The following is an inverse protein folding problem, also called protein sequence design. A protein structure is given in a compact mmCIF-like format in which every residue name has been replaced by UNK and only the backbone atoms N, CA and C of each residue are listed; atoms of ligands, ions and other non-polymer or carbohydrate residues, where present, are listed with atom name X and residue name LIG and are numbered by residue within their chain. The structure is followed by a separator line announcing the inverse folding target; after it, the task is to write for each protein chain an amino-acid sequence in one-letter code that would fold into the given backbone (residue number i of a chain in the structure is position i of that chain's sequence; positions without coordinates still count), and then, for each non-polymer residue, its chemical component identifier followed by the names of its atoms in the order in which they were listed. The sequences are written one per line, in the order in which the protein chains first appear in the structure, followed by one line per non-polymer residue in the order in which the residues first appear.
data_IF_049847160762
#
_entry.id   IF_049847160762
#
_cell.length_a   1.000
_cell.length_b   1.000
_cell.length_c   1.000
_cell.angle_alpha   90.00
_cell.angle_beta   90.00
_cell.angle_gamma   90.00
#
_symmetry.space_group_name_H-M   'P 1'
#
loop_
_entity.id
_entity.type
_entity.pdbx_description
1 polymer ?
#
# COMPACT_ATOMS: atom_id res chain seq x y z
N UNK A 1 42.54 63.21 -25.63
CA UNK A 1 42.51 64.04 -26.96
C UNK A 1 42.35 62.49 -27.65
N UNK A 2 41.88 62.50 -29.00
CA UNK A 2 42.02 61.80 -29.65
C UNK A 2 41.11 59.96 -29.45
N UNK A 3 39.81 60.06 -29.39
CA UNK A 3 38.78 59.87 -30.85
C UNK A 3 39.52 58.69 -31.81
N UNK A 4 38.66 57.44 -31.59
CA UNK A 4 37.56 56.82 -32.99
C UNK A 4 38.54 55.63 -33.72
N UNK A 5 38.07 54.73 -33.53
CA UNK A 5 37.02 54.15 -34.56
C UNK A 5 37.56 52.44 -34.25
N UNK A 6 36.30 51.52 -33.78
CA UNK A 6 34.74 51.68 -34.67
C UNK A 6 35.14 50.42 -35.55
N UNK A 7 35.09 49.26 -35.57
CA UNK A 7 34.37 48.35 -36.52
C UNK A 7 33.66 47.02 -35.43
N UNK A 8 32.23 47.13 -35.92
CA UNK A 8 31.79 45.49 -36.18
C UNK A 8 31.38 44.90 -34.82
N UNK A 9 30.49 45.08 -34.25
CA UNK A 9 29.58 43.99 -33.65
C UNK A 9 29.04 42.64 -34.85
N UNK A 10 29.26 42.45 -35.77
CA UNK A 10 29.00 41.16 -36.41
C UNK A 10 28.32 39.64 -35.32
N UNK A 11 26.81 40.07 -35.75
CA UNK A 11 25.91 38.94 -35.50
C UNK A 11 26.32 37.66 -36.06
N UNK A 12 26.23 36.36 -35.21
CA UNK A 12 26.69 35.32 -35.53
C UNK A 12 25.39 35.03 -36.49
N UNK A 13 25.38 34.69 -37.46
CA UNK A 13 24.36 34.40 -38.73
C UNK A 13 23.22 33.24 -38.00
N UNK A 14 22.15 32.79 -38.06
CA UNK A 14 21.25 32.46 -37.56
C UNK A 14 21.19 31.39 -39.00
N UNK A 15 21.83 30.05 -38.53
CA UNK A 15 22.00 28.75 -38.45
C UNK A 15 20.25 28.43 -38.77
N UNK A 16 19.98 28.60 -39.76
CA UNK A 16 18.53 28.57 -40.73
C UNK A 16 18.53 26.42 -40.37
N UNK A 17 18.00 25.89 -39.46
CA UNK A 17 17.86 24.58 -39.27
C UNK A 17 16.74 24.48 -39.93
N UNK A 18 16.47 23.63 -40.69
CA UNK A 18 15.40 22.70 -41.74
C UNK A 18 14.58 22.22 -40.85
N UNK A 19 13.21 23.18 -40.74
CA UNK A 19 11.77 22.45 -40.11
C UNK A 19 11.53 21.52 -40.68
N UNK A 20 12.40 19.97 -40.00
CA UNK A 20 11.76 18.69 -40.34
C UNK A 20 10.52 18.75 -39.73
N UNK A 21 9.33 18.68 -40.89
CA UNK A 21 7.82 18.42 -40.75
C UNK A 21 8.24 17.11 -39.98
N UNK A 22 7.00 16.74 -38.52
CA UNK A 22 6.56 15.63 -37.98
C UNK A 22 5.97 14.77 -38.99
N UNK A 23 6.73 13.54 -38.89
CA UNK A 23 5.91 12.38 -39.14
C UNK A 23 5.49 12.15 -38.37
N UNK A 24 4.10 12.44 -38.80
CA UNK A 24 2.66 11.92 -38.15
C UNK A 24 3.05 10.25 -37.85
N UNK A 25 3.22 9.83 -37.26
CA UNK A 25 2.94 8.28 -36.78
C UNK A 25 1.57 7.68 -36.81
N UNK A 26 1.59 7.81 -37.64
CA UNK A 26 -0.21 7.01 -38.33
C UNK A 26 0.09 5.79 -37.82
N UNK A 27 -0.43 5.48 -36.62
CA UNK A 27 -1.15 3.49 -36.41
C UNK A 27 -2.58 3.96 -37.16
N UNK A 28 -2.24 2.68 -37.86
CA UNK A 28 -3.14 2.40 -38.53
C UNK A 28 -4.28 1.71 -37.68
N UNK A 29 -4.91 2.08 -37.48
CA UNK A 29 -6.81 1.31 -36.77
C UNK A 29 -6.69 0.17 -38.37
N UNK A 30 -6.68 -1.29 -37.78
CA UNK A 30 -6.92 -2.58 -38.62
C UNK A 30 -8.56 -1.93 -39.34
N UNK A 31 -8.98 -2.01 -40.53
CA UNK A 31 -10.26 -2.33 -41.03
C UNK A 31 -11.00 -3.48 -40.14
N UNK A 32 -12.16 -2.71 -39.29
CA UNK A 32 -12.64 -3.30 -38.02
C UNK A 32 -13.45 -3.16 -37.12
N UNK A 33 -12.66 -1.90 -36.58
CA UNK A 33 -12.70 -1.47 -35.49
C UNK A 33 -13.93 -0.25 -35.53
N UNK A 34 -15.13 -0.36 -35.47
CA UNK A 34 -15.88 1.02 -34.97
C UNK A 34 -16.35 1.39 -33.55
N UNK A 35 -16.07 2.39 -33.13
CA UNK A 35 -15.96 2.62 -32.00
C UNK A 35 -17.60 2.25 -31.53
N UNK A 36 -17.76 1.45 -30.39
CA UNK A 36 -18.93 1.12 -29.90
C UNK A 36 -19.59 2.46 -29.56
N UNK A 37 -20.52 2.88 -30.06
CA UNK A 37 -21.09 3.93 -29.73
C UNK A 37 -21.41 4.12 -28.09
N UNK A 38 -21.45 5.53 -27.37
CA UNK A 38 -22.05 5.35 -25.89
C UNK A 38 -23.59 5.69 -25.98
N UNK A 39 -24.13 4.74 -24.89
CA UNK A 39 -25.42 4.56 -25.03
C UNK A 39 -25.84 6.10 -24.55
N UNK A 40 -27.35 6.56 -25.22
CA UNK A 40 -27.60 7.93 -25.42
C UNK A 40 -28.87 7.65 -24.50
N UNK A 41 -28.93 7.24 -22.92
CA UNK A 41 -29.62 7.63 -22.16
C UNK A 41 -31.33 7.98 -21.84
N UNK A 42 -31.74 7.19 -23.16
CA UNK A 42 -33.27 7.26 -23.49
C UNK A 42 -33.83 5.90 -23.38
N UNK A 43 -34.42 6.01 -22.03
CA UNK A 43 -35.23 4.85 -21.69
C UNK A 43 -36.45 4.31 -22.48
N UNK A 44 -36.87 3.37 -22.76
CA UNK A 44 -38.30 3.20 -23.45
C UNK A 44 -39.28 3.19 -22.32
N UNK A 45 -40.47 3.74 -22.67
CA UNK A 45 -41.56 4.40 -21.67
C UNK A 45 -41.89 2.44 -21.37
N UNK A 46 -42.77 2.55 -19.82
CA UNK A 46 -42.91 1.77 -19.16
C UNK A 46 -44.32 1.17 -19.81
N UNK A 47 -44.77 0.81 -20.13
CA UNK A 47 -45.86 -0.21 -19.89
C UNK A 47 -46.01 -1.64 -20.37
N UNK A 48 -46.47 -1.70 -18.95
CA UNK A 48 -46.56 -3.87 -18.82
C UNK A 48 -46.19 -3.95 -16.97
N UNK A 49 -47.35 -4.44 -16.47
CA UNK A 49 -47.41 -5.51 -15.28
C UNK A 49 -46.25 -5.48 -14.07
N UNK A 50 -46.79 -5.09 -13.35
CA UNK A 50 -45.71 -5.12 -12.04
C UNK A 50 -46.29 -6.15 -11.38
N UNK A 51 -45.81 -7.11 -11.31
CA UNK A 51 -45.25 -8.73 -10.17
C UNK A 51 -44.45 -7.75 -8.96
N UNK A 52 -45.13 -7.40 -8.09
CA UNK A 52 -44.63 -7.11 -6.55
C UNK A 52 -43.53 -7.83 -6.18
N UNK A 53 -42.18 -7.80 -6.80
CA UNK A 53 -41.21 -8.55 -6.27
C UNK A 53 -40.38 -7.82 -5.40
N UNK A 54 -39.28 -8.11 -4.26
CA UNK A 54 -38.91 -7.30 -3.32
C UNK A 54 -38.13 -6.16 -3.75
N UNK A 55 -38.34 -4.92 -3.63
CA UNK A 55 -37.80 -3.62 -3.61
C UNK A 55 -36.23 -4.29 -4.03
N UNK A 56 -35.91 -4.25 -5.43
CA UNK A 56 -34.90 -4.72 -5.93
C UNK A 56 -33.62 -4.11 -6.33
N UNK A 57 -32.11 -4.13 -5.48
CA UNK A 57 -31.06 -3.54 -5.60
C UNK A 57 -30.91 -3.46 -7.22
N UNK A 58 -30.62 -2.63 -7.81
CA UNK A 58 -30.28 -2.80 -9.08
C UNK A 58 -29.00 -3.36 -9.13
N UNK A 59 -28.57 -4.43 -9.92
CA UNK A 59 -27.56 -5.05 -9.63
C UNK A 59 -26.11 -4.39 -10.59
N UNK A 60 -24.92 -4.40 -10.09
CA UNK A 60 -23.95 -4.42 -10.57
C UNK A 60 -22.94 -5.73 -11.69
N UNK A 61 -22.55 -5.36 -12.49
CA UNK A 61 -21.75 -6.17 -13.16
C UNK A 61 -20.36 -5.89 -13.14
N UNK A 62 -19.19 -6.60 -13.38
CA UNK A 62 -17.71 -6.20 -12.90
C UNK A 62 -16.85 -7.05 -13.88
N UNK A 63 -15.99 -6.93 -14.66
CA UNK A 63 -15.25 -7.16 -15.42
C UNK A 63 -13.84 -7.04 -14.33
N UNK A 64 -12.87 -7.66 -14.48
CA UNK A 64 -11.36 -7.74 -13.77
C UNK A 64 -10.57 -8.14 -15.13
N UNK A 65 -9.79 -7.70 -15.80
CA UNK A 65 -8.78 -7.60 -16.27
C UNK A 65 -7.16 -8.00 -16.12
N UNK A 66 -6.61 -9.01 -16.23
CA UNK A 66 -5.46 -9.13 -15.42
C UNK A 66 -4.32 -9.15 -16.29
N UNK A 67 -3.02 -8.13 -15.79
CA UNK A 67 -1.97 -7.59 -16.74
C UNK A 67 -2.34 -6.86 -17.74
N UNK A 68 -1.08 -6.45 -18.39
CA UNK A 68 -1.03 -5.83 -19.76
C UNK A 68 -0.93 -6.21 -21.23
N UNK A 69 -1.01 -7.36 -20.89
CA UNK A 69 -1.16 -8.43 -22.20
C UNK A 69 -2.87 -8.81 -22.61
N UNK A 70 -3.09 -10.18 -23.54
CA UNK A 70 -4.03 -10.45 -23.87
C UNK A 70 -4.28 -11.24 -22.59
N UNK A 71 -4.44 -11.33 -21.21
CA UNK A 71 -4.88 -12.01 -20.03
C UNK A 71 -6.22 -12.59 -20.22
N UNK A 72 -6.56 -13.65 -19.73
CA UNK A 72 -8.02 -13.87 -18.64
C UNK A 72 -8.61 -12.70 -18.52
N UNK A 73 -9.48 -12.77 -18.61
CA UNK A 73 -11.12 -11.52 -18.45
C UNK A 73 -11.82 -12.56 -17.37
N UNK A 74 -11.92 -11.94 -16.22
CA UNK A 74 -13.01 -12.41 -15.24
C UNK A 74 -14.17 -11.80 -15.24
N UNK A 75 -15.14 -12.31 -15.50
CA UNK A 75 -16.75 -11.70 -15.50
C UNK A 75 -17.64 -12.07 -14.25
N UNK A 76 -18.54 -11.02 -13.23
CA UNK A 76 -18.86 -11.99 -12.43
C UNK A 76 -20.41 -10.75 -12.78
N UNK A 77 -21.68 -11.15 -12.62
CA UNK A 77 -22.87 -10.79 -12.95
C UNK A 77 -23.51 -10.49 -11.37
N UNK A 78 -24.81 -9.42 -11.82
CA UNK A 78 -25.59 -9.42 -10.55
C UNK A 78 -25.15 -9.12 -9.36
N UNK A 79 -23.90 -8.70 -9.01
CA UNK A 79 -23.99 -8.15 -7.94
C UNK A 79 -24.59 -6.54 -7.18
N UNK A 80 -25.10 -7.40 -5.70
CA UNK A 80 -25.83 -6.04 -4.88
C UNK A 80 -24.34 -5.02 -4.88
N UNK A 81 -25.52 -4.10 -3.96
CA UNK A 81 -24.43 -2.94 -3.10
C UNK A 81 -23.63 -3.10 -2.02
N UNK A 82 -23.82 -4.50 -1.40
CA UNK A 82 -23.20 -4.88 -0.28
C UNK A 82 -22.17 -6.19 -0.73
N UNK A 83 -22.80 -6.80 -1.81
CA UNK A 83 -21.11 -8.05 -2.28
C UNK A 83 -20.43 -7.33 -3.34
N UNK A 84 -20.71 -6.31 -3.93
CA UNK A 84 -20.07 -4.87 -4.60
C UNK A 84 -18.94 -4.78 -3.66
N UNK A 85 -19.32 -3.98 -2.65
CA UNK A 85 -18.38 -3.62 -0.86
C UNK A 85 -17.54 -4.46 -0.72
N UNK A 86 -18.25 -5.77 -0.31
CA UNK A 86 -17.66 -6.99 0.63
C UNK A 86 -16.62 -7.03 0.14
N UNK A 87 -17.15 -7.74 -1.28
CA UNK A 87 -16.29 -9.03 -2.11
C UNK A 87 -15.19 -8.04 -2.95
N UNK A 88 -15.37 -6.96 -3.58
CA UNK A 88 -14.61 -6.07 -4.38
C UNK A 88 -13.79 -5.02 -4.48
N UNK A 89 -14.84 -3.83 -3.73
CA UNK A 89 -14.54 -2.35 -3.53
C UNK A 89 -13.43 -1.90 -2.62
N UNK A 90 -14.00 -3.01 -1.01
CA UNK A 90 -13.55 -2.97 0.34
C UNK A 90 -12.25 -3.52 -0.21
N UNK A 91 -11.94 -4.94 0.01
CA UNK A 91 -10.35 -5.46 -1.14
C UNK A 91 -9.69 -4.98 -1.51
N UNK A 92 -10.18 -3.94 -2.56
CA UNK A 92 -9.51 -3.80 -3.87
C UNK A 92 -8.99 -2.55 -3.30
N UNK A 93 -9.63 -1.28 -2.81
CA UNK A 93 -9.12 -0.29 -1.91
C UNK A 93 -8.10 -0.66 -0.64
N UNK A 94 -8.63 -1.65 -0.14
CA UNK A 94 -7.59 -2.12 1.09
C UNK A 94 -6.55 -3.16 0.35
N UNK A 95 -6.18 -2.93 -1.00
CA UNK A 95 -5.23 -3.91 -1.38
C UNK A 95 -4.98 -5.25 -1.47
N UNK A 96 -5.97 -5.93 -0.63
CA UNK A 96 -6.80 -7.24 -0.49
C UNK A 96 -7.03 -8.06 -1.73
N UNK A 97 -6.73 -9.60 -1.66
CA UNK A 97 -6.90 -10.61 -2.45
C UNK A 97 -8.86 -10.27 -3.14
N UNK A 98 -9.10 -9.97 -4.31
CA UNK A 98 -10.64 -9.92 -4.50
C UNK A 98 -10.77 -11.75 -4.90
N UNK A 99 -11.74 -11.95 -4.26
CA UNK A 99 -12.13 -13.61 -4.68
C UNK A 99 -13.13 -13.45 -5.78
N UNK A 100 -13.25 -13.73 -7.16
CA UNK A 100 -14.00 -13.81 -7.90
C UNK A 100 -13.74 -15.15 -8.78
N UNK A 101 -15.32 -15.76 -8.94
CA UNK A 101 -15.11 -17.39 -9.89
C UNK A 101 -14.66 -18.15 -9.37
N UNK A 102 -14.43 -18.25 -7.84
CA UNK A 102 -13.48 -19.09 -7.34
C UNK A 102 -11.85 -18.85 -7.55
N UNK A 103 -10.97 -17.91 -7.97
CA UNK A 103 -9.86 -17.29 -8.37
C UNK A 103 -10.30 -16.02 -7.05
N UNK A 104 -8.69 -16.28 -7.05
CA UNK A 104 -8.10 -15.09 -5.76
C UNK A 104 -7.11 -14.78 -6.60
N UNK A 105 -7.28 -13.13 -6.54
CA UNK A 105 -6.79 -11.69 -7.90
C UNK A 105 -6.42 -11.21 -6.87
N UNK A 106 -5.00 -10.90 -6.72
CA UNK A 106 -4.36 -9.93 -6.10
C UNK A 106 -4.55 -8.63 -6.51
N UNK A 107 -4.82 -7.24 -6.10
CA UNK A 107 -5.21 -6.03 -7.16
C UNK A 107 -4.06 -5.22 -7.82
N UNK A 108 -2.79 -6.04 -7.33
CA UNK A 108 -1.89 -5.44 -8.13
C UNK A 108 -1.37 -6.37 -9.96
N UNK A 109 -2.12 -7.28 -10.03
CA UNK A 109 -2.32 -8.16 -11.23
C UNK A 109 -3.45 -7.56 -12.02
N UNK A 110 -4.28 -6.50 -11.14
CA UNK A 110 -5.73 -6.01 -12.27
C UNK A 110 -5.22 -5.38 -12.75
N UNK A 111 -5.23 -5.32 -14.19
CA UNK A 111 -4.36 -4.45 -15.09
C UNK A 111 -5.71 -3.32 -15.31
N UNK A 112 -6.74 -4.32 -15.49
CA UNK A 112 -8.49 -3.37 -15.55
C UNK A 112 -9.32 -3.36 -14.86
N UNK A 113 -10.10 -2.81 -14.13
CA UNK A 113 -11.09 -3.39 -13.35
C UNK A 113 -12.30 -2.38 -13.82
N UNK A 114 -13.69 -3.13 -14.29
CA UNK A 114 -14.65 -2.18 -14.74
C UNK A 114 -15.88 -2.64 -13.96
N UNK A 115 -16.93 -1.78 -13.31
CA UNK A 115 -18.25 -1.81 -12.74
C UNK A 115 -18.78 -1.21 -13.41
N UNK A 116 -20.32 -1.88 -14.18
CA UNK A 116 -21.55 -1.35 -14.72
C UNK A 116 -22.77 -2.08 -13.66
N UNK A 117 -23.90 -0.71 -14.02
CA UNK A 117 -24.77 -0.62 -13.31
C UNK A 117 -25.97 -0.69 -14.04
N UNK A 118 -26.76 -1.52 -13.82
CA UNK A 118 -28.19 -2.06 -14.83
C UNK A 118 -29.48 -1.81 -14.47
N UNK A 119 -30.58 -1.73 -14.54
CA UNK A 119 -31.82 -1.51 -14.54
C UNK A 119 -32.14 -2.92 -14.18
N UNK A 120 -31.78 -3.87 -14.74
CA UNK A 120 -32.16 -5.27 -15.08
C UNK A 120 -31.38 -6.35 -14.66
N UNK A 121 -31.69 -7.35 -13.75
CA UNK A 121 -30.95 -8.23 -13.79
C UNK A 121 -29.97 -9.60 -14.92
N UNK A 122 -29.36 -9.74 -15.09
CA UNK A 122 -28.51 -10.67 -15.90
C UNK A 122 -29.23 -11.72 -17.18
N UNK A 123 -30.40 -12.34 -15.85
CA UNK A 123 -31.13 -13.16 -17.01
C UNK A 123 -32.13 -12.73 -17.86
N UNK A 124 -32.48 -11.44 -17.59
CA UNK A 124 -33.47 -10.36 -18.41
C UNK A 124 -32.61 -10.15 -19.43
N UNK A 125 -31.23 -9.32 -19.50
CA UNK A 125 -30.73 -9.02 -19.67
C UNK A 125 -29.71 -9.86 -21.08
N UNK A 126 -29.83 -11.24 -20.79
CA UNK A 126 -29.10 -12.37 -21.60
C UNK A 126 -30.62 -12.87 -22.15
N UNK A 127 -31.76 -12.67 -22.19
CA UNK A 127 -32.78 -13.09 -22.68
C UNK A 127 -32.71 -11.99 -24.25
N UNK A 128 -32.61 -10.99 -23.28
CA UNK A 128 -32.40 -9.55 -24.70
C UNK A 128 -31.49 -9.82 -25.76
N UNK A 129 -29.90 -9.91 -24.98
CA UNK A 129 -29.04 -10.63 -26.39
C UNK A 129 -29.35 -11.39 -27.11
N UNK A 130 -29.91 -12.92 -26.56
CA UNK A 130 -30.09 -14.04 -27.50
C UNK A 130 -31.44 -13.58 -28.96
N UNK A 131 -32.51 -12.60 -27.96
CA UNK A 131 -33.05 -11.79 -29.20
C UNK A 131 -32.90 -10.61 -30.18
N UNK A 132 -31.80 -10.45 -30.18
CA UNK A 132 -31.11 -9.36 -30.67
C UNK A 132 -30.30 -10.00 -31.77
N UNK A 133 -30.28 -9.63 -33.27
CA UNK A 133 -29.43 -10.40 -33.88
C UNK A 133 -28.18 -9.20 -34.50
N UNK A 134 -28.29 -8.42 -33.99
CA UNK A 134 -27.18 -7.39 -34.57
C UNK A 134 -26.14 -7.70 -33.21
N UNK A 135 -26.67 -7.62 -31.89
CA UNK A 135 -26.07 -7.92 -31.15
C UNK A 135 -25.27 -9.00 -30.58
N UNK A 136 -25.66 -9.92 -30.98
CA UNK A 136 -24.64 -11.24 -31.24
C UNK A 136 -23.30 -11.01 -30.40
N UNK A 137 -22.80 -12.15 -29.99
CA UNK A 137 -21.02 -12.21 -29.22
C UNK A 137 -20.76 -12.02 -30.76
N UNK A 138 -19.38 -11.94 -31.04
CA UNK A 138 -18.25 -12.69 -31.98
C UNK A 138 -18.09 -14.04 -31.56
N UNK A 139 -17.44 -14.41 -32.41
CA UNK A 139 -18.15 -16.39 -32.26
C UNK A 139 -17.00 -16.21 -31.67
N UNK A 140 -16.36 -16.86 -29.91
CA UNK A 140 -16.08 -16.85 -28.87
C UNK A 140 -16.42 -15.85 -27.75
N UNK A 141 -16.93 -14.92 -27.66
CA UNK A 141 -17.53 -14.06 -26.17
C UNK A 141 -18.39 -14.68 -25.82
N UNK A 142 -18.64 -15.13 -24.77
CA UNK A 142 -19.41 -15.63 -23.74
C UNK A 142 -20.51 -14.29 -23.25
N UNK A 143 -21.95 -14.77 -23.96
CA UNK A 143 -22.53 -13.81 -23.63
C UNK A 143 -22.84 -13.25 -21.86
N UNK A 144 -22.28 -14.10 -21.25
CA UNK A 144 -22.21 -12.93 -19.98
C UNK A 144 -21.37 -11.68 -20.16
N UNK A 145 -20.27 -11.98 -20.79
CA UNK A 145 -19.04 -10.79 -21.31
C UNK A 145 -19.58 -9.65 -22.22
N UNK A 146 -20.92 -10.03 -22.55
CA UNK A 146 -21.36 -8.94 -23.60
C UNK A 146 -22.71 -8.47 -22.35
N UNK A 147 -23.17 -9.02 -21.73
CA UNK A 147 -24.10 -8.23 -20.19
C UNK A 147 -23.48 -7.61 -18.98
N UNK A 148 -22.18 -8.18 -19.50
CA UNK A 148 -20.94 -6.75 -18.19
C UNK A 148 -20.95 -6.01 -19.03
N UNK A 149 -20.65 -5.76 -20.18
CA UNK A 149 -20.61 -4.23 -20.60
C UNK A 149 -21.79 -3.42 -20.76
N UNK A 150 -22.62 -4.17 -20.30
CA UNK A 150 -24.21 -2.90 -20.34
C UNK A 150 -24.23 -2.38 -19.40
N UNK A 151 -25.31 -1.40 -19.32
CA UNK A 151 -25.69 -0.44 -18.22
C UNK A 151 -24.58 0.74 -18.57
N UNK A 152 -24.86 1.91 -17.40
CA UNK A 152 -23.44 2.88 -17.03
C UNK A 152 -22.79 2.49 -16.08
N UNK A 153 -21.21 3.16 -16.46
CA UNK A 153 -19.99 2.78 -16.06
C UNK A 153 -19.75 3.41 -15.12
N UNK A 154 -19.86 2.78 -13.89
CA UNK A 154 -19.67 4.01 -12.23
C UNK A 154 -18.47 4.01 -11.63
N UNK A 155 -17.31 2.38 -12.30
CA UNK A 155 -15.94 2.45 -11.87
C UNK A 155 -15.17 3.22 -11.20
N UNK A 156 -15.16 4.61 -11.69
CA UNK A 156 -14.33 5.52 -10.93
C UNK A 156 -15.24 6.09 -9.91
N UNK A 157 -16.77 6.30 -10.23
CA UNK A 157 -16.98 6.51 -8.80
C UNK A 157 -17.23 5.69 -7.51
N UNK A 158 -17.12 4.43 -7.86
CA UNK A 158 -16.87 3.65 -6.82
C UNK A 158 -15.62 3.22 -6.15
N UNK A 159 -14.29 2.91 -7.03
CA UNK A 159 -13.50 3.13 -6.59
C UNK A 159 -12.73 4.59 -5.46
N UNK A 160 -13.08 5.63 -6.30
CA UNK A 160 -12.56 7.19 -5.51
C UNK A 160 -13.52 7.20 -4.38
N UNK A 161 -14.94 6.61 -3.99
CA UNK A 161 -15.54 6.79 -2.84
C UNK A 161 -14.46 6.76 -1.64
N UNK A 162 -13.82 7.19 -0.57
CA UNK A 162 -13.46 6.78 0.57
C UNK A 162 -13.98 5.71 1.16
N UNK A 163 -13.84 4.43 1.41
CA UNK A 163 -14.52 3.51 2.45
C UNK A 163 -15.67 4.21 3.13
N UNK A 164 -16.63 4.10 3.19
CA UNK A 164 -17.71 4.43 3.91
C UNK A 164 -17.59 4.23 5.46
N UNK A 165 -16.91 5.50 5.57
CA UNK A 165 -16.89 4.98 7.49
C UNK A 165 -18.22 4.71 8.04
N UNK A 166 -18.01 3.69 8.42
CA UNK A 166 -19.59 3.29 8.94
C UNK A 166 -19.52 4.05 9.92
N UNK A 167 -20.87 5.17 10.34
CA UNK A 167 -21.23 5.87 10.85
C UNK A 167 -21.23 5.42 12.38
N UNK A 168 -20.42 4.99 13.15
CA UNK A 168 -20.89 4.92 14.50
C UNK A 168 -21.48 5.60 15.16
N UNK A 169 -22.94 5.61 15.10
CA UNK A 169 -23.99 6.61 15.35
C UNK A 169 -23.16 6.77 17.36
N UNK A 170 -22.45 8.13 17.46
CA UNK A 170 -22.56 8.90 18.68
C UNK A 170 -24.04 8.79 19.67
N UNK A 171 -24.27 7.47 20.96
CA UNK A 171 -24.92 7.71 21.52
C UNK A 171 -24.39 7.74 23.03
N UNK A 172 -24.62 8.76 23.36
CA UNK A 172 -24.12 9.52 25.04
C UNK A 172 -24.82 8.08 25.89
N UNK A 173 -24.76 8.13 27.07
CA UNK A 173 -24.96 7.92 28.73
C UNK A 173 -24.98 6.64 28.90
N UNK A 174 -24.03 5.93 29.61
CA UNK A 174 -24.11 4.80 30.85
C UNK A 174 -26.01 4.31 30.82
N UNK A 175 -25.77 3.01 30.28
CA UNK A 175 -27.11 1.90 30.38
C UNK A 175 -26.41 0.31 30.95
N UNK A 176 -26.41 -0.16 31.91
CA UNK A 176 -26.36 -1.30 32.04
C UNK A 176 -27.29 -2.70 31.51
N UNK A 177 -26.79 -2.88 30.51
CA UNK A 177 -27.05 -4.06 30.40
C UNK A 177 -26.77 -5.32 30.66
N UNK A 178 -27.46 -6.31 31.40
CA UNK A 178 -26.39 -7.44 32.31
C UNK A 178 -26.30 -8.73 31.11
N UNK A 179 -25.20 -9.37 31.21
CA UNK A 179 -24.64 -10.74 31.13
C UNK A 179 -26.04 -11.71 31.60
N UNK A 180 -26.59 -12.76 30.43
CA UNK A 180 -26.45 -13.45 31.41
C UNK A 180 -25.98 -14.38 31.88
N UNK A 181 -26.60 -14.62 32.82
CA UNK A 181 -25.52 -15.54 34.60
C UNK A 181 -24.90 -16.69 33.63
N UNK A 182 -23.99 -17.42 33.43
CA UNK A 182 -24.01 -18.82 32.82
C UNK A 182 -22.35 -18.96 33.04
N UNK A 183 -21.58 -19.57 33.73
CA UNK A 183 -20.85 -20.60 33.75
C UNK A 183 -19.47 -19.30 33.99
N UNK A 184 -18.77 -19.45 35.20
CA UNK A 184 -17.35 -18.94 35.85
C UNK A 184 -16.10 -19.12 34.67
N UNK A 185 -15.38 -18.27 34.82
CA UNK A 185 -14.11 -18.31 34.55
C UNK A 185 -13.66 -17.33 34.57
N UNK A 186 -12.50 -16.72 35.00
CA UNK A 186 -11.91 -15.33 35.31
C UNK A 186 -11.36 -14.59 33.87
N UNK A 187 -12.19 -13.56 33.95
CA UNK A 187 -11.83 -12.70 32.84
C UNK A 187 -10.48 -11.74 32.45
N UNK A 188 -9.03 -12.77 32.16
CA UNK A 188 -8.27 -11.93 31.69
C UNK A 188 -8.17 -10.99 30.38
N UNK A 189 -8.88 -9.70 31.06
CA UNK A 189 -8.12 -8.83 29.78
C UNK A 189 -7.13 -9.26 29.62
N UNK A 190 -6.47 -9.44 28.00
CA UNK A 190 -4.83 -9.88 27.91
C UNK A 190 -4.28 -8.65 27.87
N UNK A 191 -3.73 -8.01 28.82
CA UNK A 191 -2.84 -6.96 28.69
C UNK A 191 -1.38 -7.20 28.47
N UNK A 192 -0.84 -6.91 27.00
CA UNK A 192 0.37 -7.11 27.01
C UNK A 192 1.39 -7.26 27.98
N UNK A 193 2.39 -7.67 28.07
CA UNK A 193 2.88 -8.31 28.70
C UNK A 193 3.95 -6.82 28.69
N UNK A 194 4.47 -6.13 29.85
CA UNK A 194 5.22 -4.24 29.69
C UNK A 194 6.42 -5.07 29.41
N UNK A 195 7.10 -5.63 29.33
CA UNK A 195 8.76 -6.20 28.71
C UNK A 195 8.18 -6.33 27.54
N UNK A 196 7.46 -7.06 26.49
CA UNK A 196 7.44 -7.44 24.95
C UNK A 196 7.95 -5.49 24.28
N UNK A 197 8.78 -6.29 23.52
CA UNK A 197 9.06 -5.34 22.89
C UNK A 197 8.93 -6.39 20.92
N UNK A 198 8.26 -5.13 20.23
CA UNK A 198 8.55 -5.81 18.47
C UNK A 198 9.52 -4.94 17.79
N UNK A 199 10.20 -5.57 16.82
CA UNK A 199 11.54 -4.76 16.45
C UNK A 199 11.08 -4.88 14.95
N UNK A 200 10.82 -3.68 14.00
CA UNK A 200 10.71 -3.98 12.84
C UNK A 200 11.72 -3.58 12.37
N UNK A 201 12.79 -4.40 11.40
CA UNK A 201 14.35 -4.10 10.67
C UNK A 201 14.03 -4.99 9.16
N UNK A 202 15.05 -4.41 8.42
CA UNK A 202 15.48 -5.12 7.75
C UNK A 202 16.34 -6.17 7.20
N UNK A 203 16.66 -5.92 6.36
CA UNK A 203 18.11 -7.15 5.99
C UNK A 203 19.22 -6.83 6.73
N UNK A 204 19.70 -6.13 7.61
CA UNK A 204 20.78 -6.19 8.28
C UNK A 204 20.50 -6.76 9.72
N UNK A 205 21.07 -8.18 9.62
CA UNK A 205 20.79 -8.84 10.53
C UNK A 205 21.95 -8.39 11.74
N UNK A 206 22.77 -8.05 11.18
CA UNK A 206 23.82 -7.67 12.65
C UNK A 206 23.52 -6.38 13.55
N UNK A 207 22.23 -5.45 13.14
CA UNK A 207 21.84 -4.01 13.89
C UNK A 207 20.84 -4.75 14.83
N UNK A 208 19.87 -6.16 13.99
CA UNK A 208 18.67 -6.80 14.49
C UNK A 208 19.62 -7.33 15.89
N UNK A 209 20.35 -7.95 15.68
CA UNK A 209 20.70 -8.74 16.98
C UNK A 209 21.58 -8.49 17.75
N UNK A 210 22.11 -6.94 17.39
CA UNK A 210 22.68 -5.74 18.48
C UNK A 210 21.63 -5.36 19.31
N UNK A 211 20.27 -5.23 18.64
CA UNK A 211 19.29 -4.53 18.99
C UNK A 211 18.48 -5.40 20.40
N UNK A 212 18.29 -6.55 19.73
CA UNK A 212 18.02 -7.74 20.49
C UNK A 212 18.56 -8.02 21.69
N UNK A 213 20.20 -8.32 21.96
CA UNK A 213 21.26 -7.73 22.76
C UNK A 213 21.00 -6.82 23.37
N UNK A 214 20.99 -5.86 23.21
CA UNK A 214 20.85 -4.39 24.17
C UNK A 214 19.13 -4.48 24.61
N UNK A 215 18.05 -5.10 24.01
CA UNK A 215 16.40 -5.25 25.02
C UNK A 215 16.80 -5.75 25.76
N UNK A 216 17.14 -7.14 25.72
CA UNK A 216 17.44 -8.29 26.59
C UNK A 216 18.32 -8.06 27.94
N UNK A 217 19.28 -7.20 27.45
CA UNK A 217 20.33 -6.42 28.37
C UNK A 217 19.68 -5.69 29.19
N UNK A 218 18.66 -4.72 29.04
CA UNK A 218 17.85 -3.89 29.91
C UNK A 218 16.92 -4.57 30.39
N UNK A 219 16.76 -5.92 30.58
CA UNK A 219 15.26 -6.33 30.52
C UNK A 219 14.14 -6.82 30.24
N UNK A 220 14.01 -6.21 29.19
CA UNK A 220 13.20 -6.48 27.86
C UNK A 220 12.59 -7.70 26.96
N UNK A 221 11.80 -8.15 27.00
CA UNK A 221 12.02 -9.42 26.27
C UNK A 221 11.77 -8.49 24.49
N UNK A 222 12.30 -8.89 23.41
CA UNK A 222 12.02 -8.96 21.81
C UNK A 222 11.10 -9.92 21.20
N UNK A 223 10.02 -9.52 20.74
CA UNK A 223 9.13 -10.74 20.06
C UNK A 223 10.24 -11.45 19.53
N UNK A 224 9.97 -12.77 18.95
CA UNK A 224 11.03 -12.91 18.10
C UNK A 224 9.47 -13.40 16.70
N UNK A 225 10.19 -13.43 15.29
CA UNK A 225 9.03 -13.70 14.46
C UNK A 225 7.94 -14.74 14.33
N UNK A 226 8.86 -16.22 14.44
CA UNK A 226 8.61 -17.32 14.92
C UNK A 226 7.19 -16.98 15.96
N UNK A 227 7.61 -15.97 17.16
CA UNK A 227 6.30 -16.34 18.63
C UNK A 227 5.51 -15.63 17.57
N UNK A 228 5.76 -14.39 16.66
CA UNK A 228 4.67 -13.75 16.13
C UNK A 228 3.44 -14.32 15.45
N UNK A 229 4.15 -15.07 14.77
CA UNK A 229 3.51 -16.44 13.92
C UNK A 229 2.51 -17.19 14.17
N UNK A 230 3.43 -17.65 15.62
CA UNK A 230 2.42 -18.51 16.31
C UNK A 230 1.17 -18.06 16.84
N UNK A 231 1.34 -16.68 17.43
CA UNK A 231 0.25 -15.89 17.94
C UNK A 231 -0.85 -15.63 17.18
N UNK A 232 -0.87 -15.77 15.52
CA UNK A 232 -1.55 -15.65 14.73
C UNK A 232 -2.95 -16.68 15.04
N UNK A 233 -2.15 -18.03 15.37
CA UNK A 233 -3.31 -19.19 15.80
C UNK A 233 -3.22 -20.17 14.48
N UNK A 234 -2.58 -19.89 13.49
CA UNK A 234 -2.86 -20.93 12.07
C UNK A 234 -1.47 -20.97 11.40
N UNK A 235 -1.03 -21.88 10.70
CA UNK A 235 0.21 -22.44 10.19
C UNK A 235 0.83 -21.56 9.09
N UNK A 236 -0.16 -20.99 8.21
CA UNK A 236 0.39 -19.88 7.34
C UNK A 236 0.14 -18.34 7.14
N UNK A 237 0.21 -17.65 8.44
CA UNK A 237 -0.50 -16.15 8.26
C UNK A 237 -0.33 -15.43 7.49
N UNK A 238 -0.93 -14.26 6.74
CA UNK A 238 -0.39 -13.50 5.98
C UNK A 238 0.36 -12.17 7.02
N UNK A 239 1.60 -11.76 5.82
CA UNK A 239 2.48 -10.75 6.78
C UNK A 239 1.45 -9.64 7.48
N UNK A 240 0.82 -9.06 7.43
CA UNK A 240 0.20 -8.20 8.08
C UNK A 240 -0.53 -8.61 8.87
N UNK A 241 -1.27 -9.95 9.17
CA UNK A 241 -1.65 -10.41 10.59
C UNK A 241 -0.66 -11.18 11.76
N UNK A 242 0.93 -11.27 11.49
CA UNK A 242 1.59 -11.48 12.69
C UNK A 242 1.71 -10.05 12.54
N UNK A 243 2.11 -8.89 11.80
CA UNK A 243 2.23 -7.74 12.51
C UNK A 243 1.11 -7.26 13.33
N UNK A 244 -0.34 -7.43 12.79
CA UNK A 244 -1.41 -6.74 13.76
C UNK A 244 -1.31 -7.27 14.83
N UNK A 245 -1.09 -8.53 15.13
CA UNK A 245 -1.05 -10.06 16.47
C UNK A 245 0.42 -9.08 17.03
N UNK A 246 1.45 -8.80 16.65
CA UNK A 246 2.58 -8.45 17.14
C UNK A 246 3.02 -7.08 17.70
N UNK A 247 1.89 -6.24 16.87
CA UNK A 247 1.93 -4.53 17.57
C UNK A 247 0.44 -5.07 18.83
N UNK A 248 -0.36 -5.61 18.55
CA UNK A 248 -1.08 -5.96 19.93
C UNK A 248 -0.55 -6.39 21.20
N UNK A 249 0.41 -7.36 21.13
CA UNK A 249 1.05 -7.89 21.62
C UNK A 249 2.82 -7.43 22.58
N UNK A 250 3.03 -6.25 21.94
CA UNK A 250 4.30 -5.43 22.37
C UNK A 250 4.33 -4.39 23.09
N UNK A 251 4.35 -3.92 24.19
CA UNK A 251 4.39 -3.00 25.04
C UNK A 251 5.21 -1.75 24.00
N UNK A 252 6.03 -2.13 23.65
CA UNK A 252 6.86 -1.01 22.88
C UNK A 252 7.17 -1.76 20.82
N UNK A 253 7.10 -0.67 20.02
CA UNK A 253 7.65 -1.33 18.60
C UNK A 253 8.62 -0.18 18.53
N UNK A 254 9.92 -0.66 18.21
CA UNK A 254 11.03 -0.67 17.55
C UNK A 254 11.40 -0.13 16.36
N UNK A 255 11.67 0.28 15.81
CA UNK A 255 11.84 0.64 14.02
C UNK A 255 12.97 0.37 13.77
N UNK A 256 13.88 -0.30 13.44
CA UNK A 256 15.34 -0.03 13.02
C UNK A 256 15.43 0.35 11.78
N UNK A 257 15.44 1.94 11.28
CA UNK A 257 15.96 2.41 10.49
C UNK A 257 17.54 2.03 9.68
N UNK A 258 18.18 1.20 8.87
CA UNK A 258 19.55 1.16 8.60
C UNK A 258 19.35 1.06 7.13
N UNK A 259 20.61 1.29 6.80
CA UNK A 259 21.02 1.61 5.29
C UNK A 259 21.20 0.76 3.89
N UNK A 260 19.81 -0.29 4.38
CA UNK A 260 19.52 -1.72 3.80
C UNK A 260 19.55 -1.47 1.99
N UNK A 261 19.16 -0.44 1.70
CA UNK A 261 18.64 -0.26 0.14
C UNK A 261 19.53 1.18 -0.18
N UNK A 262 20.24 0.91 -1.15
CA UNK A 262 20.67 2.06 -2.14
C UNK A 262 19.34 2.83 -2.87
N UNK A 263 19.51 4.08 -2.68
CA UNK A 263 18.55 4.84 -2.92
C UNK A 263 19.23 6.53 -3.83
N UNK A 264 18.37 6.98 -5.11
CA UNK A 264 18.02 8.25 -5.10
C UNK A 264 16.90 8.50 -6.24
N UNK A 265 17.40 10.23 -5.76
CA UNK A 265 15.58 10.59 -6.86
C UNK A 265 15.89 10.51 -8.21
N UNK A 266 15.19 10.10 -9.12
CA UNK A 266 15.41 9.70 -10.66
C UNK A 266 15.71 10.78 -11.54
N UNK A 267 16.91 10.80 -12.12
CA UNK A 267 17.25 12.36 -12.65
C UNK A 267 16.11 13.25 -13.63
N UNK A 268 15.55 12.52 -14.01
CA UNK A 268 13.98 13.05 -14.82
C UNK A 268 13.31 13.93 -13.83
N UNK A 269 13.60 14.07 -12.81
CA UNK A 269 13.41 14.85 -11.40
C UNK A 269 13.55 15.86 -10.88
N UNK A 270 15.01 16.04 -10.83
CA UNK A 270 16.26 16.46 -10.19
C UNK A 270 15.86 17.81 -10.02
N UNK A 271 15.83 18.82 -9.37
CA UNK A 271 16.14 20.44 -9.53
C UNK A 271 17.25 20.74 -9.40
N UNK A 272 17.34 21.96 -9.63
CA UNK A 272 18.91 22.86 -9.84
C UNK A 272 19.37 22.42 -8.43
N UNK A 273 18.63 22.82 -7.25
CA UNK A 273 19.07 23.13 -5.62
C UNK A 273 18.77 22.21 -4.84
N UNK A 274 18.35 20.98 -5.58
CA UNK A 274 18.73 19.71 -4.94
C UNK A 274 19.34 19.52 -4.11
N UNK A 275 19.44 18.53 -3.11
CA UNK A 275 20.77 18.39 -2.03
C UNK A 275 21.35 17.27 -2.61
N UNK A 276 22.78 16.79 -2.03
CA UNK A 276 22.98 16.36 -2.79
C UNK A 276 23.04 14.49 -2.79
N UNK A 277 22.28 14.50 -1.36
CA UNK A 277 21.34 13.11 -1.20
C UNK A 277 20.20 12.50 -2.05
N UNK A 278 19.90 13.71 -2.97
CA UNK A 278 18.42 13.18 -3.99
C UNK A 278 19.37 12.84 -5.05
N UNK A 279 20.44 13.31 -5.51
CA UNK A 279 21.36 13.21 -6.53
C UNK A 279 22.22 11.87 -6.70
N UNK A 280 23.04 11.82 -5.67
CA UNK A 280 24.19 10.30 -5.41
C UNK A 280 23.41 9.14 -4.78
N UNK A 281 23.47 7.83 -5.15
CA UNK A 281 23.29 6.84 -4.23
C UNK A 281 23.48 7.33 -2.93
N UNK A 282 22.40 7.08 -2.16
CA UNK A 282 22.67 7.08 -0.73
C UNK A 282 21.74 6.15 0.22
N UNK A 283 21.98 5.64 1.56
CA UNK A 283 21.78 4.37 1.65
C UNK A 283 20.52 5.04 2.30
N UNK A 284 19.49 3.92 2.79
CA UNK A 284 18.13 4.28 2.98
C UNK A 284 17.13 2.71 3.86
N UNK A 285 16.68 2.80 4.80
CA UNK A 285 15.51 1.58 4.95
C UNK A 285 15.12 1.34 3.67
N UNK A 286 14.90 -0.51 4.03
CA UNK A 286 13.91 -1.21 2.90
C UNK A 286 12.84 -0.77 2.91
N UNK A 287 11.94 -0.43 2.03
CA UNK A 287 10.76 -0.11 1.49
C UNK A 287 9.29 -0.55 2.41
N UNK A 288 9.68 -2.11 2.49
CA UNK A 288 8.91 -2.78 3.79
C UNK A 288 9.01 -1.77 5.14
N UNK A 289 10.44 -1.60 5.53
CA UNK A 289 10.65 -1.46 6.95
C UNK A 289 9.88 0.00 7.25
N UNK A 290 9.97 0.85 6.17
CA UNK A 290 9.35 2.37 6.42
C UNK A 290 7.81 2.21 6.24
N UNK A 291 7.29 1.44 4.77
CA UNK A 291 5.59 0.37 5.31
C UNK A 291 5.06 -0.14 6.47
N UNK A 292 5.73 -0.87 7.21
CA UNK A 292 5.55 -1.18 8.70
C UNK A 292 5.83 -0.18 9.49
N UNK A 293 6.82 0.75 9.50
CA UNK A 293 7.10 2.12 10.36
C UNK A 293 5.49 2.59 9.98
N UNK A 294 4.95 3.09 9.22
CA UNK A 294 3.82 3.88 9.20
C UNK A 294 2.70 3.28 9.87
N UNK A 295 2.76 1.51 9.53
CA UNK A 295 1.33 1.19 9.86
C UNK A 295 1.74 1.05 11.66
N UNK A 296 2.71 0.87 12.81
CA UNK A 296 3.48 0.93 13.87
C UNK A 296 3.08 2.15 14.04
N UNK A 297 2.96 3.12 13.81
CA UNK A 297 2.85 4.63 14.53
C UNK A 297 1.26 4.95 14.09
N UNK A 298 1.03 3.90 12.83
CA UNK A 298 -0.92 4.34 13.08
C UNK A 298 -1.71 3.54 13.79
N UNK A 299 -1.05 2.73 14.28
CA UNK A 299 -1.29 1.67 15.76
C UNK A 299 -1.24 2.82 16.94
N UNK A 300 -0.20 2.48 17.14
CA UNK A 300 0.19 3.58 18.03
C UNK A 300 1.56 4.62 18.07
N UNK A 301 1.07 5.76 17.57
CA UNK A 301 2.87 7.09 17.74
C UNK A 301 3.28 6.86 18.85
N UNK A 302 2.36 6.52 19.98
CA UNK A 302 3.36 7.11 21.37
C UNK A 302 4.45 5.93 21.94
N UNK A 303 4.44 4.77 21.80
CA UNK A 303 5.19 3.50 21.90
C UNK A 303 5.78 3.11 20.77
N UNK A 304 5.58 4.10 19.56
CA UNK A 304 6.61 3.58 18.27
C UNK A 304 8.23 4.85 18.52
N UNK A 305 9.29 3.67 18.77
CA UNK A 305 10.53 4.13 18.63
C UNK A 305 11.12 4.45 17.85
N UNK A 306 11.34 5.69 16.79
CA UNK A 306 12.23 5.39 15.11
C UNK A 306 13.56 5.33 15.90
N UNK A 307 14.45 4.23 15.36
CA UNK A 307 16.20 4.59 15.63
C UNK A 307 16.95 4.13 14.44
N UNK A 308 17.38 5.28 14.34
CA UNK A 308 18.56 5.03 12.95
C UNK A 308 19.86 4.48 13.08
N UNK A 309 20.30 3.76 12.64
CA UNK A 309 22.18 2.64 12.67
C UNK A 309 22.53 2.94 11.63
N UNK A 310 23.91 3.82 11.56
CA UNK A 310 24.43 4.49 10.65
C UNK A 310 23.97 5.93 10.13
N UNK A 311 24.00 5.47 8.16
CA UNK A 311 24.23 7.06 7.44
C UNK A 311 22.78 6.83 6.87
N UNK A 312 21.27 7.25 7.18
CA UNK A 312 20.30 6.93 5.92
C UNK A 312 19.91 8.53 5.50
N UNK A 313 19.36 8.14 4.50
CA UNK A 313 18.73 9.08 3.38
C UNK A 313 17.57 9.85 4.13
N UNK A 314 17.63 11.23 4.13
CA UNK A 314 16.64 11.68 5.51
C UNK A 314 15.63 11.63 3.84
N UNK A 315 14.33 11.63 5.44
CA UNK A 315 12.87 12.01 4.05
C UNK A 315 11.88 12.51 5.16
N UNK A 316 10.96 13.51 4.18
CA UNK A 316 10.27 14.45 5.10
C UNK A 316 9.27 14.30 6.12
N UNK A 317 8.95 12.96 5.31
CA UNK A 317 7.80 12.27 6.32
C UNK A 317 7.79 12.49 7.84
N UNK A 318 9.39 11.64 8.02
CA UNK A 318 9.82 11.88 9.65
C UNK A 318 10.04 13.34 10.19
N UNK A 319 10.32 14.28 9.38
CA UNK A 319 11.34 15.76 9.67
C UNK A 319 10.27 16.25 10.98
N UNK A 320 9.58 15.83 11.29
CA UNK A 320 8.77 16.50 12.52
C UNK A 320 8.55 15.25 13.59
N UNK A 321 9.26 14.56 13.82
CA UNK A 321 9.60 13.23 14.79
C UNK A 321 11.09 13.26 14.78
N UNK A 322 11.36 12.66 16.35
CA UNK A 322 12.52 13.08 17.13
C UNK A 322 13.13 11.66 16.51
N UNK A 323 13.76 11.35 15.96
CA UNK A 323 14.21 10.07 15.31
C UNK A 323 15.53 9.98 16.33
N UNK A 324 16.40 8.70 16.64
CA UNK A 324 17.48 8.21 18.12
C UNK A 324 18.61 8.08 16.48
N UNK A 325 19.40 8.58 16.50
CA UNK A 325 20.41 8.20 16.13
C UNK A 325 21.63 7.48 16.56
N UNK A 326 21.48 5.94 16.69
CA UNK A 326 22.05 5.41 17.90
C UNK A 326 23.60 4.95 17.54
N UNK A 327 24.23 4.98 17.91
CA UNK A 327 25.80 4.75 17.90
C UNK A 327 26.67 3.54 19.32
N UNK A 328 27.51 3.32 19.21
CA UNK A 328 28.07 2.42 20.53
C UNK A 328 28.08 3.26 21.59
N UNK A 329 28.34 4.39 22.02
CA UNK A 329 28.04 5.31 22.75
C UNK A 329 27.51 4.80 24.17
N UNK A 330 27.60 4.93 25.28
CA UNK A 330 26.67 4.97 26.61
C UNK A 330 25.56 5.79 26.82
N UNK A 331 25.63 7.36 25.63
CA UNK A 331 24.67 8.46 25.99
C UNK A 331 23.62 7.78 24.90
N UNK A 332 23.44 7.43 23.92
CA UNK A 332 22.64 6.90 23.22
C UNK A 332 21.89 6.13 23.45
N UNK A 333 22.97 4.84 24.22
CA UNK A 333 22.08 3.64 24.89
C UNK A 333 21.13 4.58 25.92
N UNK A 334 21.22 5.24 26.65
CA UNK A 334 20.84 5.57 27.46
C UNK A 334 19.54 6.49 27.35
N UNK A 335 19.46 7.40 26.12
CA UNK A 335 18.41 8.08 25.39
C UNK A 335 17.59 6.65 24.82
N UNK A 336 18.45 5.37 24.30
CA UNK A 336 16.79 4.61 23.88
C UNK A 336 16.52 4.34 25.01
N UNK A 337 16.95 3.58 26.08
CA UNK A 337 16.30 2.90 27.32
C UNK A 337 15.29 4.04 27.80
N UNK A 338 15.39 5.22 27.73
CA UNK A 338 14.63 6.08 28.33
C UNK A 338 13.28 6.39 27.64
N UNK A 339 13.66 6.13 26.05
CA UNK A 339 12.77 6.32 25.45
C UNK A 339 11.39 5.04 25.57
N UNK A 340 12.29 3.63 25.81
CA UNK A 340 11.30 2.64 25.99
C UNK A 340 10.43 2.92 27.39
N UNK A 341 11.50 3.31 28.13
CA UNK A 341 10.91 3.44 29.76
C UNK A 341 8.94 4.72 29.58
N UNK A 342 9.37 5.65 28.63
CA UNK A 342 8.64 6.38 28.66
C UNK A 342 7.47 6.00 27.41
N UNK A 343 8.40 4.58 26.86
CA UNK A 343 6.61 3.73 26.27
C UNK A 343 5.95 2.97 27.03
N UNK A 344 6.44 3.07 28.29
CA UNK A 344 5.78 1.85 29.25
C UNK A 344 6.45 0.69 29.48
N UNK A 345 7.78 0.47 29.09
CA UNK A 345 8.73 -0.40 29.36
C UNK A 345 9.10 -0.20 31.06
N UNK A 346 9.17 -1.79 31.44
CA UNK A 346 10.11 -1.34 32.85
C UNK A 346 11.37 -1.72 32.53
N UNK A 347 12.49 -0.77 32.06
CA UNK A 347 13.75 -0.69 32.33
C UNK A 347 14.49 -1.48 33.43
N UNK A 348 15.07 -2.48 33.18
CA UNK A 348 16.08 -2.45 34.46
C UNK A 348 17.78 -2.06 33.65
N UNK A 349 18.61 -1.41 34.43
CA UNK A 349 19.52 -0.55 34.45
C UNK A 349 20.77 -0.57 35.81
N UNK A 350 20.14 -1.48 36.48
CA UNK A 350 20.92 -2.03 37.64
C UNK A 350 22.22 -2.61 37.54
N UNK A 351 22.56 -3.41 36.05
CA UNK A 351 24.00 -3.76 35.60
C UNK A 351 24.39 -2.93 35.61
N UNK A 352 25.43 -3.45 34.11
CA UNK A 352 26.88 -2.58 33.78
C UNK A 352 26.57 -3.30 32.22
N UNK A 353 26.63 -4.41 32.01
CA UNK A 353 26.63 -5.36 30.80
C UNK A 353 25.87 -4.49 29.91
N UNK A 354 24.58 -3.75 29.91
CA UNK A 354 23.52 -3.18 28.56
C UNK A 354 24.97 -2.03 28.21
N UNK A 355 25.62 -1.15 28.89
CA UNK A 355 26.83 -0.31 28.21
C UNK A 355 27.33 -0.80 26.89
N UNK A 356 27.17 -2.12 26.65
CA UNK A 356 28.36 -2.73 25.36
C UNK A 356 27.57 -3.46 24.65
N UNK A 357 26.15 -4.04 25.48
CA UNK A 357 25.28 -5.05 24.63
C UNK A 357 24.95 -4.44 23.31
N UNK A 358 25.56 -5.72 22.56
CA UNK A 358 25.11 -5.43 20.61
C UNK A 358 26.16 -3.86 20.22
N UNK A 359 26.45 -4.40 19.20
CA UNK A 359 27.41 -3.22 18.34
C UNK A 359 26.55 -2.59 17.25
N UNK A 360 26.22 -1.45 16.69
CA UNK A 360 25.89 -0.56 16.56
C UNK A 360 26.53 -0.12 15.45
N UNK A 361 27.67 -0.35 15.39
CA UNK A 361 29.05 0.32 14.38
C UNK A 361 29.53 -0.45 13.39
N UNK A 362 29.36 -1.95 13.53
CA UNK A 362 29.26 -2.75 13.06
C UNK A 362 28.65 -3.19 11.80
N UNK A 363 27.53 -2.87 11.43
CA UNK A 363 26.67 -3.07 11.11
C UNK A 363 26.25 -2.01 9.51
N UNK A 364 27.14 -0.85 9.77
CA UNK A 364 27.08 0.42 8.30
C UNK A 364 28.66 0.19 7.44
N UNK A 365 29.20 -1.06 7.34
CA UNK A 365 30.31 -1.25 6.75
C UNK A 365 30.18 -1.10 5.72
N UNK A 366 29.03 -1.44 4.40
CA UNK A 366 28.98 -1.16 3.35
C UNK A 366 28.62 0.26 2.74
N UNK A 367 29.78 0.47 2.43
CA UNK A 367 29.61 1.76 1.99
C UNK A 367 29.38 2.19 0.53
N UNK A 368 28.88 3.37 -0.16
CA UNK A 368 28.16 2.89 -1.71
C UNK A 368 29.50 2.15 -2.73
N UNK A 369 28.45 1.17 -3.25
CA UNK A 369 29.34 0.30 -4.11
C UNK A 369 29.90 0.88 -5.15
N UNK A 370 31.02 0.98 -5.21
CA UNK A 370 31.57 1.71 -6.81
C UNK A 370 31.15 1.26 -7.82
N UNK A 371 30.13 1.06 -8.62
CA UNK A 371 29.45 0.94 -9.54
C UNK A 371 30.55 -0.33 -10.03
N UNK A 372 29.82 -1.64 -9.83
CA UNK A 372 31.02 -3.07 -10.22
C UNK A 372 30.00 -3.03 -11.63
N UNK A 373 29.86 -3.32 -12.52
CA UNK A 373 29.83 -3.74 -13.93
C UNK A 373 29.65 -5.28 -13.91
N UNK A 374 28.20 -5.68 -13.28
CA UNK A 374 28.16 -6.99 -13.50
C UNK A 374 28.48 -7.63 -14.54
N UNK A 375 29.07 -8.79 -15.14
CA UNK A 375 29.43 -9.20 -16.30
C UNK A 375 27.86 -10.04 -16.02
N UNK A 376 26.81 -10.20 -17.57
CA UNK A 376 26.05 -10.70 -17.64
C UNK A 376 26.88 -12.03 -17.82
N UNK A 377 26.76 -13.27 -17.46
CA UNK A 377 26.94 -14.64 -18.23
C UNK A 377 25.61 -15.64 -18.29
#
# INVERSE_FOLDING_TARGET
MSVVRGTHLGAPDAIAVPMRRRAECSIGLRPGDRPIEAWDGRSPSADGGVEEGAAGTLPYHIRVRLGPGPGDEITQLDLDDRELEERVLAPYRAGRPIFLAGRSISPETIGKLRINRTDLPAKKLLSLVHADPVRRPDAGTAAEDVVARWGRDVTDEMIAQPAAVATIPAVATAATVAIPAGAGGPDVRNVPDPRNVFVVHGRDTGARDAMFAFLRAVGLRPIEWNEAVRATGHPTPYIGEILTTAFASAQAIVVLLTPDDDARLAPAFWRPDDPPHERAYTGQPRANVLFEAGMAMAVDARRTVLVEVGRVRPFSDIAGRLVLHLNNSGQRRQELAQRLAAAGCPIDLGGIDWHSAGNFEATVAHGPSAAGTVPVT
#
